data_IF_526022213647
#
_entry.id   IF_526022213647
#
_cell.length_a   1.000
_cell.length_b   1.000
_cell.length_c   1.000
_cell.angle_alpha   90.00
_cell.angle_beta   90.00
_cell.angle_gamma   90.00
#
_symmetry.space_group_name_H-M   'P 1'
#
loop_
_entity.id
_entity.type
_entity.pdbx_description
1 polymer ?
#
# COMPACT_ATOMS: atom_id res chain seq x y z
N UNK A 1 -22.22 -1.02 1.72
CA UNK A 1 -20.94 -1.63 2.38
C UNK A 1 -19.96 -1.93 1.74
N UNK A 2 -18.93 -1.15 2.37
CA UNK A 2 -17.25 -1.69 1.70
C UNK A 2 -16.85 -3.31 2.00
N UNK A 3 -16.64 -3.89 0.87
CA UNK A 3 -16.68 -5.53 1.06
C UNK A 3 -15.43 -5.41 2.06
N UNK A 4 -15.50 -7.00 2.63
CA UNK A 4 -14.24 -6.92 4.05
C UNK A 4 -12.69 -7.25 2.97
N UNK A 5 -11.73 -6.77 3.97
CA UNK A 5 -10.43 -7.27 3.80
C UNK A 5 -10.27 -8.31 3.08
N UNK A 6 -10.99 -9.29 3.35
CA UNK A 6 -10.40 -10.95 2.58
C UNK A 6 -10.99 -11.10 1.25
N UNK A 7 -12.43 -10.45 1.29
CA UNK A 7 -13.23 -10.30 -0.20
C UNK A 7 -12.14 -9.38 -0.83
N UNK A 8 -11.94 -8.64 -0.63
CA UNK A 8 -11.33 -7.40 -1.75
C UNK A 8 -10.05 -8.54 -2.22
N UNK A 9 -8.80 -8.64 -0.82
CA UNK A 9 -7.97 -9.82 -1.30
C UNK A 9 -7.77 -11.02 -2.22
N UNK A 10 -9.24 -11.45 -2.08
CA UNK A 10 -9.92 -12.67 -3.12
C UNK A 10 -9.86 -12.01 -4.63
N UNK A 11 -10.65 -11.07 -4.16
CA UNK A 11 -10.75 -10.49 -5.73
C UNK A 11 -9.07 -9.63 -6.94
N UNK A 12 -8.60 -9.71 -5.80
CA UNK A 12 -6.99 -8.90 -6.60
C UNK A 12 -6.16 -10.19 -6.84
N UNK A 13 -6.22 -11.70 -6.02
CA UNK A 13 -5.45 -12.80 -6.50
C UNK A 13 -6.40 -13.61 -7.41
N UNK A 14 -8.01 -13.15 -7.65
CA UNK A 14 -8.48 -13.67 -8.97
C UNK A 14 -8.06 -12.92 -9.85
N UNK A 15 -8.12 -11.34 -9.55
CA UNK A 15 -7.88 -10.48 -10.74
C UNK A 15 -6.12 -10.54 -11.42
N UNK A 16 -5.79 -10.29 -10.28
CA UNK A 16 -4.15 -10.38 -11.17
C UNK A 16 -3.05 -11.20 -9.72
N UNK A 17 -2.64 -12.77 -9.78
CA UNK A 17 -1.99 -12.97 -9.23
C UNK A 17 -0.70 -12.88 -8.84
N UNK A 18 -0.26 -11.63 -10.38
CA UNK A 18 0.80 -11.35 -10.41
C UNK A 18 1.15 -10.00 -9.08
N UNK A 19 -0.08 -9.34 -8.71
CA UNK A 19 0.34 -8.16 -8.18
C UNK A 19 -0.12 -8.62 -6.67
N UNK A 20 -1.13 -10.25 -6.32
CA UNK A 20 -0.88 -10.41 -5.23
C UNK A 20 0.49 -11.03 -4.48
N UNK A 21 1.01 -11.21 -5.53
CA UNK A 21 2.09 -11.97 -5.05
C UNK A 21 3.19 -11.10 -4.62
N UNK A 22 3.68 -10.08 -5.94
CA UNK A 22 4.21 -8.72 -5.54
C UNK A 22 3.83 -7.96 -4.55
N UNK A 23 2.68 -7.96 -3.50
CA UNK A 23 2.41 -6.90 -2.71
C UNK A 23 2.73 -8.02 -1.60
N UNK A 24 2.80 -9.33 -1.32
CA UNK A 24 2.83 -10.70 -0.10
C UNK A 24 4.15 -10.16 -0.32
N UNK A 25 5.25 -10.44 -1.53
CA UNK A 25 6.50 -9.93 -1.15
C UNK A 25 7.26 -9.13 -0.85
N UNK A 26 6.48 -7.63 -0.99
CA UNK A 26 6.65 -6.48 -0.72
C UNK A 26 5.90 -5.59 0.53
N UNK A 27 5.46 -6.26 1.33
CA UNK A 27 4.43 -5.93 2.16
C UNK A 27 5.05 -5.14 3.65
N UNK A 28 5.76 -5.65 3.85
CA UNK A 28 7.10 -4.95 4.84
C UNK A 28 8.07 -4.23 4.07
N UNK A 29 7.77 -3.62 3.47
CA UNK A 29 8.50 -2.38 2.80
C UNK A 29 7.55 -1.19 2.57
N UNK A 30 6.35 -2.13 2.28
CA UNK A 30 5.54 -1.17 2.50
C UNK A 30 4.88 -0.24 4.67
N UNK A 31 5.01 -1.59 4.86
CA UNK A 31 4.92 -0.94 6.74
C UNK A 31 5.59 -0.07 6.84
N UNK A 32 7.41 -0.21 6.84
CA UNK A 32 8.35 0.64 7.24
C UNK A 32 8.17 1.67 6.28
N UNK A 33 7.75 2.07 4.91
CA UNK A 33 7.55 3.43 4.72
C UNK A 33 6.31 4.18 5.27
N UNK A 34 5.42 3.35 5.59
CA UNK A 34 4.03 4.17 6.35
C UNK A 34 4.63 4.50 7.36
N UNK A 35 5.13 3.45 8.40
CA UNK A 35 5.43 3.66 9.75
C UNK A 35 6.13 4.85 10.22
N UNK A 36 7.32 5.18 9.14
CA UNK A 36 8.31 6.22 9.34
C UNK A 36 7.72 7.41 8.61
N UNK A 37 6.47 7.64 7.96
CA UNK A 37 6.06 8.65 7.38
C UNK A 37 5.32 9.90 8.39
N UNK A 38 6.00 10.66 8.19
CA UNK A 38 6.52 11.72 9.32
C UNK A 38 4.98 13.09 8.58
N UNK A 39 4.66 12.86 6.89
CA UNK A 39 3.71 14.19 6.47
C UNK A 39 2.36 13.17 6.59
N UNK A 40 1.83 14.09 6.62
CA UNK A 40 0.02 13.84 6.76
C UNK A 40 -0.25 13.04 5.31
N UNK A 41 0.03 13.70 4.29
CA UNK A 41 -0.36 13.69 3.13
C UNK A 41 1.12 13.88 1.62
N UNK A 42 1.51 12.50 2.12
CA UNK A 42 3.04 12.49 1.33
C UNK A 42 2.73 11.45 -0.07
N UNK A 43 3.50 12.13 -0.94
CA UNK A 43 3.58 11.29 -2.67
C UNK A 43 3.80 9.86 -1.82
N UNK A 44 3.97 9.09 -3.16
CA UNK A 44 4.62 7.69 -2.81
C UNK A 44 6.06 8.07 -3.57
N UNK A 45 6.56 9.17 -3.68
CA UNK A 45 8.11 9.37 -4.21
C UNK A 45 8.56 9.62 -2.60
N UNK A 46 7.84 10.87 -2.00
CA UNK A 46 8.34 10.88 -0.61
C UNK A 46 8.04 9.60 0.23
N UNK A 47 7.38 9.12 0.67
CA UNK A 47 7.48 7.86 0.97
C UNK A 47 8.78 6.79 0.33
N UNK A 48 8.89 6.50 -0.42
CA UNK A 48 9.79 5.81 -0.81
C UNK A 48 11.32 6.07 -0.93
N UNK A 49 11.61 7.40 -0.33
CA UNK A 49 12.73 8.13 -0.64
C UNK A 49 13.04 7.73 0.74
N UNK A 50 12.47 7.35 1.63
CA UNK A 50 12.75 7.65 3.04
C UNK A 50 13.50 5.61 3.46
N UNK A 51 13.08 4.75 2.23
CA UNK A 51 13.93 3.78 2.19
C UNK A 51 15.17 3.65 1.74
N UNK A 52 16.07 3.13 2.55
CA UNK A 52 17.20 2.70 2.08
C UNK A 52 17.21 1.47 1.60
N UNK A 53 18.34 1.44 0.12
CA UNK A 53 18.71 0.38 -0.97
C UNK A 53 17.40 -0.85 -1.07
N UNK A 54 15.70 -0.14 -1.79
CA UNK A 54 14.73 -0.44 -1.61
C UNK A 54 14.73 -1.46 -3.01
N UNK A 55 14.76 -2.93 -2.71
CA UNK A 55 14.39 -4.14 -3.40
C UNK A 55 13.93 -4.03 -5.15
N UNK A 56 12.98 -2.93 -4.95
CA UNK A 56 12.08 -2.14 -6.26
C UNK A 56 12.11 -1.21 -6.42
N UNK A 57 12.23 -0.83 -7.83
CA UNK A 57 11.50 0.35 -8.36
C UNK A 57 10.68 1.41 -7.78
N UNK A 58 10.90 2.90 -7.22
CA UNK A 58 10.12 3.43 -7.39
C UNK A 58 7.87 3.49 -7.38
N UNK A 59 8.25 3.18 -8.71
CA UNK A 59 7.30 2.78 -9.58
C UNK A 59 6.10 1.58 -9.32
N UNK A 60 7.11 0.73 -8.82
CA UNK A 60 6.74 -0.76 -8.45
C UNK A 60 6.48 -0.34 -7.22
N UNK A 61 6.38 0.59 -6.47
CA UNK A 61 6.70 0.68 -4.76
C UNK A 61 4.58 1.80 -5.09
N UNK A 62 5.36 2.67 -5.35
CA UNK A 62 3.54 3.13 -5.87
C UNK A 62 2.59 3.13 -6.36
N UNK A 63 2.74 1.72 -7.59
CA UNK A 63 1.86 0.83 -8.08
C UNK A 63 0.74 0.10 -6.45
N UNK A 64 1.80 -0.62 -5.54
CA UNK A 64 1.35 -0.66 -4.62
C UNK A 64 0.93 -0.21 -3.41
N UNK A 65 1.34 0.95 -3.45
CA UNK A 65 0.73 1.66 -1.93
C UNK A 65 -0.83 2.08 -2.95
N UNK A 66 -1.15 1.98 -4.21
CA UNK A 66 -2.73 1.69 -4.92
C UNK A 66 -3.10 0.93 -4.56
N UNK A 67 -2.76 -0.65 -4.44
CA UNK A 67 -3.30 -1.66 -3.66
C UNK A 67 -3.48 -1.72 -2.44
N UNK A 68 -2.93 -1.34 -1.65
CA UNK A 68 -3.33 -0.45 -0.24
C UNK A 68 -4.70 -0.04 -0.10
N UNK A 69 -4.46 1.33 -0.90
CA UNK A 69 -5.88 2.07 -1.06
C UNK A 69 -6.80 0.97 -1.91
N UNK A 70 -7.12 0.41 -2.55
CA UNK A 70 -7.92 -1.10 -3.13
C UNK A 70 -8.45 -1.52 -1.88
N UNK A 71 -7.86 -1.58 -1.09
CA UNK A 71 -7.87 -2.62 0.61
C UNK A 71 -8.19 -2.04 1.18
N UNK A 72 -8.36 -0.75 1.16
CA UNK A 72 -9.11 0.08 2.27
C UNK A 72 -8.13 0.36 3.70
N UNK A 73 -6.52 0.38 3.38
CA UNK A 73 -5.89 0.20 4.48
C UNK A 73 -5.08 1.79 4.40
N UNK A 74 -5.02 2.64 3.69
CA UNK A 74 -4.92 4.15 3.45
C UNK A 74 -5.78 4.26 2.55
N UNK A 75 -5.75 5.71 2.42
CA UNK A 75 -6.90 6.60 1.73
C UNK A 75 -5.62 7.61 0.73
N UNK A 76 -6.42 8.01 -0.43
CA UNK A 76 -6.22 9.45 -1.49
C UNK A 76 -6.70 10.54 -1.05
N UNK A 77 -5.69 10.95 -0.24
CA UNK A 77 -5.89 13.01 0.03
C UNK A 77 -6.36 13.84 -1.21
N UNK A 78 -5.44 13.32 -2.61
CA UNK A 78 -5.56 13.73 -3.50
C UNK A 78 -5.54 12.91 -5.05
N UNK A 79 -5.98 12.96 -5.95
CA UNK A 79 -5.34 12.15 -7.07
C UNK A 79 -4.70 12.93 -8.14
N UNK A 80 -3.63 12.75 -8.44
CA UNK A 80 -3.03 13.53 -9.67
C UNK A 80 -1.89 13.11 -11.04
N UNK A 81 -3.01 12.94 -11.95
CA UNK A 81 -2.01 11.95 -12.97
C UNK A 81 -0.53 11.29 -12.71
N UNK A 82 0.15 11.87 -12.05
CA UNK A 82 2.00 11.18 -11.96
C UNK A 82 2.38 11.71 -10.25
N UNK A 83 1.55 12.16 -8.64
CA UNK A 83 1.93 12.47 -8.02
C UNK A 83 0.33 12.36 -7.01
N UNK A 84 -0.39 11.30 -7.03
CA UNK A 84 -1.24 10.85 -6.36
C UNK A 84 -0.65 10.96 -4.43
N UNK A 85 -1.24 12.02 -3.57
CA UNK A 85 -0.92 12.16 -2.29
C UNK A 85 -2.33 11.33 -1.66
N UNK A 86 -1.49 10.50 -0.86
CA UNK A 86 -2.09 9.14 -0.08
C UNK A 86 -2.22 10.38 1.31
N UNK A 87 -3.58 9.90 1.86
CA UNK A 87 -3.66 10.12 3.20
C UNK A 87 -3.53 8.89 4.26
N UNK A 88 -2.24 9.23 5.38
CA UNK A 88 -1.54 8.01 5.60
C UNK A 88 -1.89 9.00 7.28
N UNK A 89 -3.08 9.37 7.61
CA UNK A 89 -3.58 9.69 8.67
C UNK A 89 -4.25 8.80 9.01
N UNK A 90 -5.21 7.93 8.31
CA UNK A 90 -5.81 7.09 8.43
C UNK A 90 -5.75 5.94 8.45
N UNK A 91 -4.16 5.29 8.41
CA UNK A 91 -3.37 4.46 8.13
C UNK A 91 -3.84 3.83 9.19
N UNK A 92 -4.78 2.06 8.88
CA UNK A 92 -4.45 1.18 9.89
C UNK A 92 -3.59 0.22 10.12
N UNK A 93 -2.47 -0.09 11.33
CA UNK A 93 -1.92 -0.55 11.34
C UNK A 93 -2.55 -2.13 11.86
N UNK A 94 -3.82 -2.34 12.46
CA UNK A 94 -4.31 -3.40 12.38
C UNK A 94 -4.68 -3.98 11.22
N UNK A 95 -5.44 -3.72 9.89
CA UNK A 95 -5.80 -3.52 8.56
C UNK A 95 -4.54 -4.22 8.28
N UNK A 96 -3.40 -3.72 8.51
CA UNK A 96 -2.13 -4.31 7.56
C UNK A 96 -1.41 -5.46 8.27
N UNK A 97 -1.60 -5.46 9.63
CA UNK A 97 -1.30 -6.88 10.57
C UNK A 97 -2.50 -7.90 9.99
N UNK A 98 -3.66 -7.29 9.81
CA UNK A 98 -4.84 -8.57 9.09
C UNK A 98 -4.57 -8.60 7.62
N UNK A 99 -4.22 -7.86 7.03
CA UNK A 99 -3.35 -7.85 5.74
C UNK A 99 -2.10 -9.07 5.21
N UNK A 100 -1.57 -9.00 6.37
CA UNK A 100 -0.15 -9.64 6.12
C UNK A 100 -0.35 -11.23 6.84
N UNK A 101 -1.21 -11.52 7.43
CA UNK A 101 -1.87 -12.63 8.30
C UNK A 101 -2.61 -13.15 6.90
N UNK A 102 -3.24 -12.78 6.21
CA UNK A 102 -3.82 -13.26 5.38
C UNK A 102 -2.66 -13.72 4.43
N UNK A 103 -2.07 -13.12 4.03
CA UNK A 103 -0.64 -12.96 2.72
C UNK A 103 0.40 -14.35 3.37
N UNK A 104 0.74 -14.85 4.62
CA UNK A 104 1.58 -15.85 4.92
C UNK A 104 1.02 -16.81 4.21
#
# INVERSE_FOLDING_TARGET
MPSSLPTRLEALRERSPQHYSTLRRHLPLLQTALDDATRPYPTGRQLYAHLEDPPIPSRTFGRLLTLLVDLAIIDIYTERSSANRYDIRGYDAAALEELNALLA
#
